data_IF_700891067518
#
_entry.id   IF_700891067518
#
_cell.length_a   1.000
_cell.length_b   1.000
_cell.length_c   1.000
_cell.angle_alpha   90.00
_cell.angle_beta   90.00
_cell.angle_gamma   90.00
#
_symmetry.space_group_name_H-M   'P 1'
#
loop_
_entity.id
_entity.type
_entity.pdbx_description
1 polymer ?
#
# COMPACT_ATOMS: atom_id res chain seq x y z
N UNK A 1 -48.42 12.43 -0.59
CA UNK A 1 -46.98 13.39 -0.30
C UNK A 1 -45.95 12.37 -0.03
N UNK A 2 -45.32 11.72 -1.36
CA UNK A 2 -44.12 10.66 -1.38
C UNK A 2 -42.73 11.80 -1.07
N UNK A 3 -41.90 11.19 -0.36
CA UNK A 3 -40.65 12.25 -0.46
C UNK A 3 -39.45 11.07 -1.15
N UNK A 4 -39.24 11.37 -2.49
CA UNK A 4 -38.17 11.21 -2.75
C UNK A 4 -37.07 11.35 -2.05
N UNK A 5 -35.95 10.55 -2.07
CA UNK A 5 -34.78 10.90 -1.19
C UNK A 5 -33.65 10.51 -2.23
N UNK A 6 -32.60 10.68 -2.26
CA UNK A 6 -31.84 11.34 -3.94
C UNK A 6 -30.41 10.25 -3.52
N UNK A 7 -30.70 9.45 -4.93
CA UNK A 7 -29.70 8.52 -5.42
C UNK A 7 -27.83 9.41 -5.53
N UNK A 8 -27.52 9.44 -4.55
CA UNK A 8 -25.86 9.32 -4.80
C UNK A 8 -25.19 8.29 -5.43
N UNK A 9 -24.74 8.98 -6.73
CA UNK A 9 -24.24 7.64 -7.50
C UNK A 9 -22.58 7.51 -6.69
N UNK A 10 -22.11 6.37 -6.38
CA UNK A 10 -20.68 6.43 -6.35
C UNK A 10 -20.72 4.84 -6.55
N UNK A 11 -20.70 4.70 -7.66
CA UNK A 11 -20.07 3.05 -8.00
C UNK A 11 -18.55 3.55 -7.92
N UNK A 12 -17.97 2.16 -7.52
CA UNK A 12 -16.60 1.77 -7.80
C UNK A 12 -16.45 0.79 -6.41
N UNK A 13 -17.13 0.01 -5.99
CA UNK A 13 -16.75 -1.10 -4.98
C UNK A 13 -15.62 -1.75 -5.45
N UNK A 14 -14.78 -1.37 -4.76
CA UNK A 14 -12.65 -2.32 -4.91
C UNK A 14 -13.10 -3.64 -4.45
N UNK A 15 -13.42 -4.59 -5.65
CA UNK A 15 -13.23 -5.76 -5.84
C UNK A 15 -12.06 -6.63 -4.91
N UNK A 16 -11.77 -6.21 -3.75
CA UNK A 16 -10.99 -6.77 -2.92
C UNK A 16 -11.26 -8.14 -2.60
N UNK A 17 -11.14 -9.19 -3.70
CA UNK A 17 -11.25 -10.84 -3.33
C UNK A 17 -11.17 -11.39 -1.96
N UNK A 18 -12.26 -11.90 -1.72
CA UNK A 18 -12.96 -13.05 -1.13
C UNK A 18 -12.10 -13.76 -0.74
N UNK A 19 -11.04 -14.04 0.22
CA UNK A 19 -10.52 -15.19 1.07
C UNK A 19 -10.15 -14.41 2.04
N UNK A 20 -10.25 -13.36 2.69
CA UNK A 20 -9.89 -12.90 4.02
C UNK A 20 -10.67 -13.96 5.50
N UNK A 21 -9.51 -14.56 5.83
CA UNK A 21 -9.39 -15.75 7.28
C UNK A 21 -9.68 -14.71 7.93
N UNK A 22 -11.10 -15.08 8.64
CA UNK A 22 -12.08 -13.94 9.66
C UNK A 22 -11.15 -13.79 11.10
N UNK A 23 -10.50 -12.34 10.57
CA UNK A 23 -9.94 -11.73 11.83
C UNK A 23 -11.05 -11.29 12.59
N UNK A 24 -11.62 -11.84 13.51
CA UNK A 24 -12.22 -10.63 14.40
C UNK A 24 -12.12 -9.71 14.67
N UNK A 25 -13.33 -9.01 14.47
CA UNK A 25 -13.40 -7.48 14.35
C UNK A 25 -13.04 -6.90 15.81
N UNK A 26 -12.19 -6.98 16.36
CA UNK A 26 -11.72 -6.35 17.78
C UNK A 26 -12.33 -5.05 18.21
N UNK A 27 -12.59 -3.97 16.85
CA UNK A 27 -13.47 -2.36 17.07
C UNK A 27 -11.57 -1.95 17.17
N UNK A 28 -10.93 -2.50 16.98
CA UNK A 28 -9.30 -1.36 17.31
C UNK A 28 -8.51 -0.85 15.72
N UNK A 29 -8.40 -0.07 16.15
CA UNK A 29 -7.64 0.74 14.70
C UNK A 29 -6.23 -0.43 14.61
N UNK A 30 -6.21 -1.05 13.20
CA UNK A 30 -5.06 -1.86 12.91
C UNK A 30 -4.15 -1.21 12.33
N UNK A 31 -3.07 -1.05 12.94
CA UNK A 31 -1.54 -0.67 12.28
C UNK A 31 -1.13 -1.16 11.13
N UNK A 32 -0.68 -0.21 10.39
CA UNK A 32 -0.62 -0.46 9.16
C UNK A 32 0.78 0.17 8.62
N UNK A 33 1.91 -0.70 8.37
CA UNK A 33 3.04 -1.05 7.83
C UNK A 33 3.70 -1.13 6.95
N UNK A 34 4.53 -0.03 6.64
CA UNK A 34 5.29 -0.84 5.15
C UNK A 34 6.41 -1.66 5.55
N UNK A 35 6.74 -2.83 4.82
CA UNK A 35 8.09 -3.64 4.66
C UNK A 35 8.86 -3.53 3.58
N UNK A 36 10.31 -3.41 3.05
CA UNK A 36 10.60 -3.12 2.14
C UNK A 36 11.67 -4.34 2.12
N UNK A 37 12.00 -5.45 1.80
CA UNK A 37 12.62 -6.23 1.58
C UNK A 37 14.00 -6.22 0.51
N UNK A 38 15.15 -5.35 1.01
CA UNK A 38 16.15 -4.99 0.82
C UNK A 38 17.37 -6.11 0.32
N UNK A 39 17.03 -7.09 -0.03
CA UNK A 39 18.10 -8.25 0.16
C UNK A 39 19.48 -7.99 -0.66
N UNK A 40 20.90 -8.09 -0.07
CA UNK A 40 21.99 -8.25 -0.78
C UNK A 40 22.00 -9.06 -2.18
N UNK A 41 21.88 -9.85 -2.08
CA UNK A 41 21.47 -11.35 -3.27
C UNK A 41 20.35 -11.01 -4.55
N UNK A 42 21.11 -10.69 -5.46
CA UNK A 42 20.31 -10.00 -6.76
C UNK A 42 20.61 -11.11 -7.92
N UNK A 43 20.04 -11.97 -8.37
CA UNK A 43 20.38 -12.46 -9.59
C UNK A 43 20.95 -11.95 -11.06
N UNK A 44 20.57 -10.59 -11.31
CA UNK A 44 20.93 -9.64 -12.32
C UNK A 44 21.63 -9.30 -12.07
N UNK A 45 21.50 -8.14 -10.90
CA UNK A 45 21.96 -6.88 -10.66
C UNK A 45 22.73 -7.14 -9.36
N UNK A 46 24.16 -7.92 -8.76
CA UNK A 46 24.31 -7.32 -7.49
C UNK A 46 24.12 -6.35 -6.69
N UNK A 47 23.75 -6.80 -5.52
CA UNK A 47 23.42 -5.09 -4.47
C UNK A 47 22.69 -3.98 -5.17
N UNK A 48 21.47 -4.35 -5.69
CA UNK A 48 20.57 -3.65 -6.64
C UNK A 48 20.48 -2.45 -5.80
N UNK A 49 19.60 -2.43 -4.96
CA UNK A 49 19.09 -1.57 -3.81
C UNK A 49 19.82 -0.51 -3.33
N UNK A 50 21.31 -0.62 -3.39
CA UNK A 50 21.94 0.64 -3.02
C UNK A 50 22.87 1.32 -4.51
N UNK A 51 22.42 0.63 -5.65
CA UNK A 51 22.68 1.25 -6.97
C UNK A 51 21.95 2.36 -7.09
N UNK A 52 22.95 3.47 -7.61
CA UNK A 52 22.41 4.51 -8.22
C UNK A 52 21.27 4.48 -9.45
N UNK A 53 20.27 4.91 -9.54
CA UNK A 53 19.23 5.28 -10.70
C UNK A 53 18.72 6.22 -10.41
N UNK A 54 19.29 7.23 -11.39
CA UNK A 54 19.35 8.71 -11.67
C UNK A 54 18.70 9.65 -10.88
N UNK A 55 20.41 9.62 -10.24
CA UNK A 55 21.41 10.22 -9.07
C UNK A 55 20.40 10.15 -7.54
N UNK A 56 19.34 8.66 -7.95
CA UNK A 56 19.25 8.38 -6.24
C UNK A 56 19.22 6.87 -6.16
N UNK A 57 19.74 6.07 -5.27
CA UNK A 57 19.71 4.57 -4.98
C UNK A 57 18.51 4.26 -5.38
N UNK A 58 18.66 3.19 -5.70
CA UNK A 58 16.93 2.48 -5.85
C UNK A 58 15.95 2.53 -5.14
N UNK A 59 16.42 1.86 -3.99
CA UNK A 59 15.64 1.63 -2.50
C UNK A 59 15.20 3.36 -2.30
N UNK A 60 15.88 4.10 -2.16
CA UNK A 60 15.48 5.63 -2.46
C UNK A 60 13.86 6.01 -3.09
N UNK A 61 13.89 5.46 -4.29
CA UNK A 61 12.42 5.63 -5.04
C UNK A 61 11.21 4.89 -4.73
N UNK A 62 11.68 3.35 -4.07
CA UNK A 62 10.69 3.13 -2.88
C UNK A 62 10.66 3.66 -1.68
N UNK A 63 11.38 4.09 -0.83
CA UNK A 63 10.79 4.78 0.35
C UNK A 63 10.14 6.11 0.12
N UNK A 64 10.64 6.99 -0.56
CA UNK A 64 10.01 8.26 -1.41
C UNK A 64 8.63 7.67 -1.40
N UNK A 65 8.68 6.84 -2.51
CA UNK A 65 6.35 6.03 -2.65
C UNK A 65 6.35 5.91 -1.71
N UNK A 66 6.72 5.29 -0.50
CA UNK A 66 6.06 4.66 0.52
C UNK A 66 5.39 5.84 2.01
N UNK A 67 6.37 7.05 1.74
CA UNK A 67 6.07 8.06 2.58
C UNK A 67 5.23 8.81 1.84
N UNK A 68 5.59 9.39 0.43
CA UNK A 68 4.33 10.42 -0.55
C UNK A 68 2.83 9.76 -0.57
N UNK A 69 2.99 8.21 -0.69
CA UNK A 69 1.23 7.52 -0.31
C UNK A 69 0.76 8.12 0.83
N UNK A 70 0.91 8.52 2.00
CA UNK A 70 0.72 8.86 3.52
C UNK A 70 -0.27 7.29 3.44
N UNK A 71 -0.25 6.54 3.10
CA UNK A 71 -0.57 4.91 3.79
C UNK A 71 -0.40 4.33 4.52
N UNK A 72 0.11 4.37 5.18
CA UNK A 72 1.16 3.69 6.48
C UNK A 72 1.38 4.71 7.55
N UNK A 73 1.12 3.62 8.61
CA UNK A 73 1.07 4.78 10.14
C UNK A 73 2.19 4.81 10.22
N UNK A 74 2.52 6.13 11.06
CA UNK A 74 3.69 6.48 11.93
C UNK A 74 4.83 6.11 13.38
#
# INVERSE_FOLDING_TARGET
MAAANKRTLSGIEDVRDRKAKVIKDSGEKRHIAALILARGGSKGIPLKNIKMLAGVPISGWVLRAAVDSKQFDR
#
